data_IF_005554958238
#
_entry.id   IF_005554958238
#
_cell.length_a   1.000
_cell.length_b   1.000
_cell.length_c   1.000
_cell.angle_alpha   90.00
_cell.angle_beta   90.00
_cell.angle_gamma   90.00
#
_symmetry.space_group_name_H-M   'P 1'
#
loop_
_entity.id
_entity.type
_entity.pdbx_description
1 polymer ?
#
# COMPACT_ATOMS: atom_id res chain seq x y z
N UNK A 1 -2.69 11.46 -10.17
CA UNK A 1 -1.72 10.87 -9.43
C UNK A 1 -1.80 9.84 -8.16
N UNK A 2 -2.58 10.27 -7.10
CA UNK A 2 -2.69 9.22 -5.95
C UNK A 2 -3.88 7.83 -6.43
N UNK A 3 -4.68 8.41 -7.59
CA UNK A 3 -5.79 7.58 -8.15
C UNK A 3 -5.01 6.20 -9.01
N UNK A 4 -4.16 7.09 -9.59
CA UNK A 4 -3.65 5.97 -10.34
C UNK A 4 -2.19 5.18 -9.19
N UNK A 5 -2.04 5.31 -8.80
CA UNK A 5 -1.29 4.56 -8.14
C UNK A 5 -1.91 3.57 -7.51
N UNK A 6 -3.29 4.38 -6.54
CA UNK A 6 -4.28 2.53 -6.29
C UNK A 6 -4.47 1.76 -7.11
N UNK A 7 -5.02 2.40 -8.49
CA UNK A 7 -5.51 1.21 -9.48
C UNK A 7 -4.24 0.40 -9.91
N UNK A 8 -3.19 0.75 -9.87
CA UNK A 8 -1.64 0.23 -10.26
C UNK A 8 -1.08 -0.86 -9.37
N UNK A 9 -1.85 -0.82 -7.95
CA UNK A 9 -1.44 -1.35 -6.79
C UNK A 9 -2.71 -2.27 -6.84
N UNK A 10 -4.05 -1.93 -7.37
CA UNK A 10 -4.62 -3.08 -7.05
C UNK A 10 -4.89 -3.75 -8.86
N UNK A 11 -4.55 -3.58 -9.63
CA UNK A 11 -4.00 -4.32 -10.92
C UNK A 11 -2.85 -5.22 -10.55
N UNK A 12 -1.99 -4.70 -10.08
CA UNK A 12 -0.77 -5.62 -9.45
C UNK A 12 -1.37 -6.73 -8.56
N UNK A 13 -2.42 -6.54 -7.71
CA UNK A 13 -2.47 -7.58 -6.72
C UNK A 13 -3.57 -8.54 -7.50
N UNK A 14 -4.44 -8.06 -7.83
CA UNK A 14 -5.28 -9.06 -9.49
C UNK A 14 -4.32 -10.02 -9.83
N UNK A 15 -3.07 -9.88 -10.66
CA UNK A 15 -2.11 -10.32 -10.89
C UNK A 15 -1.45 -11.50 -10.13
N UNK A 16 -1.08 -10.95 -8.90
CA UNK A 16 -0.75 -11.88 -7.93
C UNK A 16 -1.01 -12.43 -7.92
N UNK A 17 -2.94 -12.32 -7.87
CA UNK A 17 -3.78 -13.57 -7.34
C UNK A 17 -3.70 -14.56 -8.13
N UNK A 18 -4.07 -14.22 -9.42
CA UNK A 18 -3.77 -14.95 -10.64
C UNK A 18 -2.70 -15.90 -11.11
N UNK A 19 -0.98 -15.59 -10.63
CA UNK A 19 -0.26 -16.04 -10.75
C UNK A 19 -0.36 -16.90 -9.38
N UNK A 20 -0.46 -16.95 -8.14
CA UNK A 20 -1.02 -17.76 -7.38
C UNK A 20 -1.92 -19.17 -7.71
N UNK A 21 -2.91 -19.02 -8.64
CA UNK A 21 -3.94 -19.81 -8.93
C UNK A 21 -3.00 -20.45 -10.40
N UNK A 22 -2.51 -19.78 -11.16
CA UNK A 22 -1.40 -20.54 -11.99
C UNK A 22 -0.47 -22.08 -11.17
N UNK A 23 0.20 -21.26 -10.04
CA UNK A 23 1.06 -22.30 -9.43
C UNK A 23 0.05 -23.33 -8.68
N UNK A 24 -0.72 -23.14 -8.19
CA UNK A 24 -2.10 -24.35 -7.80
C UNK A 24 -2.16 -24.81 -8.55
N UNK A 25 -2.61 -24.71 -9.70
CA UNK A 25 -3.02 -24.99 -10.61
C UNK A 25 -2.14 -26.33 -11.62
N UNK A 26 -0.72 -25.83 -11.58
CA UNK A 26 0.09 -26.72 -11.91
C UNK A 26 0.48 -27.58 -10.77
N UNK A 27 0.85 -27.18 -9.46
CA UNK A 27 0.74 -28.13 -8.79
C UNK A 27 -0.03 -29.50 -8.42
N UNK A 28 -1.56 -29.25 -8.86
CA UNK A 28 -2.66 -30.31 -9.27
C UNK A 28 -2.54 -30.91 -10.90
N UNK A 29 -2.22 -30.16 -11.26
CA UNK A 29 -1.43 -30.78 -12.79
C UNK A 29 -0.63 -32.11 -12.89
N UNK A 30 0.44 -31.88 -11.81
CA UNK A 30 1.61 -32.42 -11.43
C UNK A 30 0.75 -34.11 -11.07
N UNK A 31 0.04 -34.34 -9.94
CA UNK A 31 -0.59 -35.05 -9.35
C UNK A 31 -1.55 -35.56 -10.49
N UNK A 32 -2.16 -35.06 -11.41
CA UNK A 32 -3.27 -35.70 -12.36
C UNK A 32 -2.79 -36.02 -13.70
N UNK A 33 -1.50 -36.47 -13.82
CA UNK A 33 -0.72 -36.60 -14.78
C UNK A 33 0.81 -37.07 -14.63
N UNK A 34 1.23 -38.63 -15.35
CA UNK A 34 2.36 -38.90 -15.57
C UNK A 34 2.98 -38.82 -16.59
N UNK A 35 2.34 -38.10 -17.31
CA UNK A 35 3.15 -37.23 -18.74
C UNK A 35 4.47 -36.77 -18.46
N UNK A 36 5.95 -37.34 -18.67
CA UNK A 36 7.12 -36.39 -18.59
C UNK A 36 7.19 -35.46 -19.47
N UNK A 37 6.74 -34.72 -20.80
CA UNK A 37 6.34 -33.88 -21.76
C UNK A 37 5.71 -32.71 -20.84
N UNK A 38 4.77 -33.23 -20.10
CA UNK A 38 3.18 -32.05 -19.82
C UNK A 38 4.11 -31.93 -18.76
N UNK A 39 4.42 -32.77 -17.49
CA UNK A 39 5.84 -32.34 -16.56
C UNK A 39 6.53 -31.17 -16.79
N UNK A 40 7.63 -31.39 -17.53
CA UNK A 40 8.33 -30.65 -17.94
C UNK A 40 8.27 -29.28 -18.45
N UNK A 41 6.69 -29.11 -19.11
CA UNK A 41 6.06 -27.91 -19.64
C UNK A 41 5.54 -27.12 -18.50
N UNK A 42 5.06 -27.73 -17.65
CA UNK A 42 3.70 -27.56 -16.33
C UNK A 42 5.28 -27.08 -15.28
N UNK A 43 6.33 -27.33 -15.25
CA UNK A 43 7.55 -27.08 -14.32
C UNK A 43 8.33 -26.06 -14.49
N UNK A 44 8.32 -25.56 -15.96
CA UNK A 44 8.52 -24.36 -16.86
C UNK A 44 7.72 -23.53 -16.26
N UNK A 45 6.04 -23.65 -16.97
CA UNK A 45 4.92 -22.75 -16.08
C UNK A 45 5.29 -22.09 -15.17
N UNK A 46 5.47 -23.47 -13.95
CA UNK A 46 5.74 -23.08 -12.26
C UNK A 46 6.85 -21.82 -11.85
N UNK A 47 7.92 -22.10 -12.64
CA UNK A 47 9.49 -21.52 -12.34
C UNK A 47 8.98 -20.29 -12.77
N UNK A 48 8.21 -20.03 -14.48
CA UNK A 48 8.09 -18.84 -14.51
C UNK A 48 7.00 -17.93 -13.66
N UNK A 49 5.51 -18.57 -13.39
CA UNK A 49 5.03 -18.12 -12.41
C UNK A 49 5.49 -17.72 -10.89
N UNK A 50 6.65 -18.75 -10.15
CA UNK A 50 7.32 -17.84 -9.22
C UNK A 50 8.34 -16.89 -9.58
N UNK A 51 8.82 -16.91 -10.33
CA UNK A 51 9.41 -15.49 -10.98
C UNK A 51 8.50 -14.13 -11.26
N UNK A 52 7.49 -14.58 -11.95
CA UNK A 52 6.66 -13.69 -12.15
C UNK A 52 5.92 -13.02 -10.32
N UNK A 53 5.46 -13.76 -10.12
CA UNK A 53 4.84 -13.50 -8.64
C UNK A 53 6.10 -12.47 -7.83
N UNK A 54 7.51 -13.07 -8.07
CA UNK A 54 8.05 -12.22 -6.77
C UNK A 54 8.16 -10.69 -7.73
N UNK A 55 8.67 -10.41 -8.78
CA UNK A 55 8.39 -9.19 -9.42
C UNK A 55 7.37 -8.77 -9.15
N UNK A 56 5.99 -9.27 -8.92
CA UNK A 56 4.68 -8.40 -8.77
C UNK A 56 4.56 -8.04 -7.01
N UNK A 57 5.01 -8.81 -6.79
CA UNK A 57 5.34 -8.25 -5.08
C UNK A 57 6.45 -7.55 -4.46
N UNK A 58 7.34 -7.61 -5.44
CA UNK A 58 8.40 -6.55 -5.00
C UNK A 58 8.02 -4.88 -5.71
N UNK A 59 7.18 -4.72 -7.05
CA UNK A 59 6.28 -3.92 -7.58
C UNK A 59 5.03 -3.53 -6.69
N UNK A 60 4.81 -4.08 -6.10
CA UNK A 60 3.29 -3.87 -5.22
C UNK A 60 4.05 -3.21 -3.71
N UNK A 61 5.07 -3.26 -3.24
CA UNK A 61 6.24 -2.77 -1.98
C UNK A 61 6.38 -1.52 -2.53
N UNK A 62 6.84 -1.08 -3.89
CA UNK A 62 7.67 -0.12 -4.19
C UNK A 62 6.12 0.90 -4.44
N UNK A 63 5.45 0.34 -4.84
CA UNK A 63 4.04 1.35 -5.44
C UNK A 63 3.51 1.88 -3.52
N UNK A 64 3.81 0.57 -2.95
CA UNK A 64 3.05 1.21 -1.57
C UNK A 64 4.08 2.11 -1.18
N UNK A 65 5.04 1.63 -1.26
CA UNK A 65 6.31 2.63 -0.84
C UNK A 65 5.89 4.07 -0.96
N UNK A 66 6.08 4.21 -2.69
CA UNK A 66 5.37 5.49 -2.84
C UNK A 66 4.58 6.48 -2.49
N UNK A 67 3.46 5.23 -2.69
CA UNK A 67 1.78 6.19 -1.88
C UNK A 67 1.73 7.02 -0.61
N UNK A 68 3.21 6.03 0.62
CA UNK A 68 2.86 6.43 1.50
C UNK A 68 3.75 7.78 1.57
N UNK A 69 4.92 8.20 0.44
CA UNK A 69 5.65 8.95 0.72
C UNK A 69 4.81 9.99 0.03
N UNK A 70 4.10 10.02 -1.02
CA UNK A 70 2.91 10.88 -1.59
C UNK A 70 2.07 11.32 -0.15
N UNK A 71 1.49 10.82 -0.09
CA UNK A 71 0.26 10.74 1.66
C UNK A 71 1.06 11.76 2.76
N UNK A 72 2.36 11.43 2.85
CA UNK A 72 3.12 12.48 3.80
C UNK A 72 3.82 13.52 3.40
N UNK A 73 3.91 13.89 2.30
CA UNK A 73 3.84 15.21 1.69
C UNK A 73 2.61 16.36 1.42
N UNK A 74 1.11 15.66 1.18
CA UNK A 74 0.03 16.23 1.65
C UNK A 74 -0.32 16.51 2.53
N UNK A 75 0.12 15.63 3.60
CA UNK A 75 -0.16 16.31 5.16
C UNK A 75 0.65 17.49 5.67
N UNK A 76 1.70 17.44 5.28
CA UNK A 76 2.67 18.75 5.61
C UNK A 76 2.21 19.97 5.32
N UNK A 77 1.28 19.76 3.65
CA UNK A 77 0.44 21.11 2.79
C UNK A 77 -0.59 21.52 3.47
N UNK A 78 -1.02 20.60 3.99
CA UNK A 78 -2.55 20.72 4.69
C UNK A 78 -2.28 21.71 6.26
N UNK A 79 -0.91 21.55 7.06
CA UNK A 79 -0.89 22.09 8.65
C UNK A 79 -0.45 23.64 8.42
N UNK A 80 0.09 24.13 7.04
CA UNK A 80 0.74 25.66 6.65
C UNK A 80 -0.73 26.53 7.10
N UNK A 81 -1.93 26.29 7.32
CA UNK A 81 -3.15 27.16 7.32
C UNK A 81 -4.03 27.04 8.35
N UNK A 82 -3.60 27.25 9.98
CA UNK A 82 -3.82 27.62 10.93
C UNK A 82 -3.30 28.39 11.62
N UNK A 83 -3.26 30.07 11.01
CA UNK A 83 -3.05 31.37 11.54
C UNK A 83 -4.03 31.46 13.06
N UNK A 84 -3.09 31.33 13.78
CA UNK A 84 -3.45 31.91 15.16
C UNK A 84 -4.78 32.69 15.54
N UNK A 85 -6.04 32.40 15.78
CA UNK A 85 -6.80 33.09 16.73
C UNK A 85 -6.63 33.62 17.99
N UNK A 86 -5.88 34.83 18.25
CA UNK A 86 -5.29 35.27 19.58
C UNK A 86 -6.66 35.65 20.59
N UNK A 87 -6.83 34.37 21.03
CA UNK A 87 -7.86 34.30 22.54
C UNK A 87 -7.57 35.55 23.43
N UNK A 88 -7.62 36.99 23.13
CA UNK A 88 -6.84 37.78 24.51
C UNK A 88 -8.01 37.31 26.02
N UNK A 89 -7.34 36.91 26.64
CA UNK A 89 -7.84 36.63 27.89
C UNK A 89 -7.98 38.20 28.62
N UNK A 90 -9.23 38.42 28.65
CA UNK A 90 -9.76 39.21 29.96
C UNK A 90 -9.17 39.88 31.02
N UNK A 91 -8.37 40.11 31.61
CA UNK A 91 -7.51 40.30 33.02
C UNK A 91 -9.19 41.44 33.84
N UNK A 92 -9.53 40.30 34.57
CA UNK A 92 -10.65 40.53 35.63
C UNK A 92 -9.85 41.31 36.75
N UNK A 93 -10.43 42.82 36.64
CA UNK A 93 -9.81 43.91 37.48
C UNK A 93 -10.77 43.71 38.54
N UNK A 94 -11.11 43.24 39.85
CA UNK A 94 -11.66 43.63 41.26
C UNK A 94 -10.99 43.48 42.00
N UNK A 95 -11.03 45.05 42.81
CA UNK A 95 -11.02 45.81 44.00
C UNK A 95 -10.43 45.38 45.03
N UNK A 96 -10.28 46.00 45.73
CA UNK A 96 -10.26 46.90 46.72
C UNK A 96 -10.26 47.12 48.11
N UNK A 97 -8.82 47.22 48.91
CA UNK A 97 -8.52 47.60 50.15
C UNK A 97 -9.53 46.84 51.17
N UNK A 98 -8.35 46.63 52.16
CA UNK A 98 -8.62 46.40 53.08
C UNK A 98 -7.40 47.39 54.17
N UNK A 99 -7.66 48.51 54.70
CA UNK A 99 -6.71 48.87 55.35
C UNK A 99 -7.23 48.85 56.88
N UNK A 100 -6.81 48.38 58.26
CA UNK A 100 -6.71 48.31 59.60
C UNK A 100 -8.11 48.64 60.09
#
# INVERSE_FOLDING_TARGET
>A
MAHELDQKIQDVYKRIQTERKVLEAGQLLRQATSNPDVLRRNDAKIREAERSLSYFEDTLRELQSRKMMQAQRDDHSRSGSMGFSSSRLAFFTSQQSSIR
#
